data_IF_176984681659
#
_entry.id   IF_176984681659
#
_cell.length_a   1.000
_cell.length_b   1.000
_cell.length_c   1.000
_cell.angle_alpha   90.00
_cell.angle_beta   90.00
_cell.angle_gamma   90.00
#
_symmetry.space_group_name_H-M   'P 1'
#
loop_
_entity.id
_entity.type
_entity.pdbx_description
1 polymer ?
#
# COMPACT_ATOMS: atom_id res chain seq x y z
N UNK A 1 9.80 4.97 -5.34
CA UNK A 1 9.78 4.40 -6.79
C UNK A 1 8.51 5.68 -7.16
N UNK A 2 8.87 5.40 -8.75
CA UNK A 2 7.99 6.96 -9.22
C UNK A 2 6.87 5.84 -9.80
N UNK A 3 5.62 6.20 -8.70
CA UNK A 3 4.39 5.68 -8.56
C UNK A 3 2.93 6.93 -9.39
N UNK A 4 2.63 6.15 -10.63
CA UNK A 4 1.98 6.44 -11.66
C UNK A 4 0.47 5.99 -11.32
N UNK A 5 -1.17 6.27 -11.42
CA UNK A 5 -1.54 5.65 -11.61
C UNK A 5 -2.38 4.85 -13.04
N UNK A 6 -1.43 5.19 -14.14
CA UNK A 6 -1.48 4.52 -15.41
C UNK A 6 -0.91 3.25 -15.21
N UNK A 7 0.15 3.09 -14.42
CA UNK A 7 0.77 2.09 -15.07
C UNK A 7 0.07 0.39 -13.81
N UNK A 8 0.59 -0.66 -14.37
CA UNK A 8 0.42 -1.99 -13.51
C UNK A 8 1.91 -2.06 -12.50
N UNK A 9 1.72 -2.77 -11.21
CA UNK A 9 2.23 -3.03 -10.44
C UNK A 9 2.37 -4.82 -9.90
N UNK A 10 2.97 -5.01 -9.56
CA UNK A 10 3.07 -6.26 -8.44
C UNK A 10 2.86 -5.90 -7.16
N UNK A 11 1.50 -7.16 -7.08
CA UNK A 11 0.65 -6.71 -5.71
C UNK A 11 1.48 -7.83 -4.90
N UNK A 12 2.52 -7.88 -4.07
CA UNK A 12 2.83 -8.84 -2.95
C UNK A 12 2.07 -8.51 -1.73
N UNK A 13 1.07 -9.35 -1.36
CA UNK A 13 0.65 -9.43 0.32
C UNK A 13 1.22 -9.78 1.07
N UNK A 14 1.69 -9.61 2.49
CA UNK A 14 2.52 -10.42 3.19
C UNK A 14 1.81 -10.78 4.55
N UNK A 15 1.67 -11.56 5.43
CA UNK A 15 0.75 -11.75 6.68
C UNK A 15 1.11 -12.93 7.67
N UNK A 16 2.23 -12.58 8.26
CA UNK A 16 3.33 -13.34 8.86
C UNK A 16 3.95 -14.09 8.23
N UNK A 17 4.42 -15.76 8.23
CA UNK A 17 4.67 -16.43 7.14
C UNK A 17 3.42 -16.70 5.96
N UNK A 18 2.84 -16.19 5.42
CA UNK A 18 1.71 -16.56 4.57
C UNK A 18 2.22 -15.06 3.52
N UNK A 19 2.34 -15.65 2.12
CA UNK A 19 2.23 -14.52 1.23
C UNK A 19 1.06 -14.80 -0.49
N UNK A 20 0.73 -13.51 -0.64
CA UNK A 20 -0.17 -13.61 -1.77
C UNK A 20 0.20 -12.71 -2.79
N UNK A 21 0.68 -13.32 -4.11
CA UNK A 21 1.12 -12.35 -5.52
C UNK A 21 -0.13 -12.36 -6.09
N UNK A 22 -0.20 -10.78 -6.91
CA UNK A 22 -1.18 -10.41 -8.02
C UNK A 22 -0.66 -9.14 -8.39
N UNK A 23 -1.59 -8.99 -9.16
CA UNK A 23 -1.11 -7.66 -9.85
C UNK A 23 -2.36 -6.07 -9.34
N UNK A 24 -2.09 -4.76 -9.59
CA UNK A 24 -2.88 -3.61 -9.23
C UNK A 24 -2.55 -2.84 -10.28
N UNK A 25 -3.08 -2.17 -10.30
CA UNK A 25 -3.46 -0.75 -11.16
C UNK A 25 -3.94 0.31 -10.41
N UNK A 26 -3.75 1.79 -10.78
CA UNK A 26 -4.38 3.07 -10.21
C UNK A 26 -3.70 3.00 -8.62
N UNK A 27 -2.79 2.99 -8.56
CA UNK A 27 -1.94 2.93 -7.67
C UNK A 27 -1.85 4.14 -7.22
N UNK A 28 -2.11 4.64 -6.12
CA UNK A 28 -2.20 6.06 -5.24
C UNK A 28 -1.52 5.51 -3.85
N UNK A 29 -0.52 6.51 -3.55
CA UNK A 29 -0.42 6.71 -2.26
C UNK A 29 -0.18 8.11 -1.46
N UNK A 30 -0.72 8.70 -0.72
CA UNK A 30 -0.26 9.81 -0.34
C UNK A 30 -0.36 10.12 1.19
N UNK A 31 -0.23 10.81 1.98
CA UNK A 31 -0.03 11.29 3.43
C UNK A 31 -1.62 11.15 3.92
N UNK A 32 -1.66 11.16 5.28
CA UNK A 32 -3.34 11.48 5.31
C UNK A 32 -3.28 13.19 5.40
N UNK A 33 -4.30 12.99 5.48
CA UNK A 33 -4.78 14.72 6.23
C UNK A 33 -4.92 14.49 7.78
N UNK A 34 -4.87 15.96 7.85
CA UNK A 34 -5.23 15.93 9.68
C UNK A 34 -6.13 15.35 10.22
N UNK A 35 -7.15 16.02 9.15
CA UNK A 35 -8.69 15.25 9.66
C UNK A 35 -8.97 13.87 9.31
N UNK A 36 -7.91 12.58 8.70
CA UNK A 36 -8.05 11.64 8.30
C UNK A 36 -7.46 11.53 9.70
N UNK A 37 -6.33 11.91 10.16
CA UNK A 37 -5.57 11.07 10.92
C UNK A 37 -5.98 10.80 12.58
N UNK A 38 -7.22 12.41 12.55
CA UNK A 38 -7.98 12.52 13.62
C UNK A 38 -9.44 11.70 13.62
N UNK A 39 -9.97 11.06 12.56
CA UNK A 39 -10.93 10.29 12.64
C UNK A 39 -10.50 8.79 12.57
N UNK A 40 -8.28 8.66 12.65
CA UNK A 40 -8.78 6.98 13.05
C UNK A 40 -8.72 6.61 14.24
N UNK A 41 -8.99 5.09 14.43
CA UNK A 41 -8.56 4.55 15.94
C UNK A 41 -7.51 4.47 16.27
N UNK A 42 -7.67 4.15 18.05
CA UNK A 42 -6.62 3.98 18.53
C UNK A 42 -5.52 2.73 17.46
N UNK A 43 -6.37 1.97 17.09
CA UNK A 43 -5.49 0.61 16.36
C UNK A 43 -4.87 0.91 14.95
N UNK A 44 -4.79 2.14 14.95
CA UNK A 44 -4.28 2.96 13.80
C UNK A 44 -2.91 3.75 13.59
N UNK A 45 -2.96 4.17 15.39
CA UNK A 45 -1.67 5.13 15.77
C UNK A 45 -0.85 5.18 15.25
N UNK A 46 -0.07 5.81 14.53
CA UNK A 46 1.20 6.14 14.12
C UNK A 46 0.45 5.60 12.21
N UNK A 47 -0.30 5.43 11.74
CA UNK A 47 -0.22 5.21 9.99
C UNK A 47 -0.17 6.61 9.84
N UNK A 48 0.46 7.10 8.50
CA UNK A 48 1.23 8.24 8.17
C UNK A 48 0.40 8.46 6.41
N UNK A 49 -0.13 7.57 5.77
CA UNK A 49 -0.32 7.34 4.41
C UNK A 49 -1.71 6.44 4.47
N UNK A 50 -2.41 6.83 2.75
CA UNK A 50 -3.05 6.19 2.53
C UNK A 50 -3.00 5.57 1.10
N UNK A 51 -2.74 4.25 0.60
CA UNK A 51 -3.00 3.60 -0.73
C UNK A 51 -4.07 3.04 -0.89
N UNK A 52 -4.46 3.65 -2.38
CA UNK A 52 -5.46 3.13 -3.40
C UNK A 52 -5.12 2.95 -4.11
N UNK A 53 -5.54 1.65 -4.59
CA UNK A 53 -5.57 0.28 -5.86
C UNK A 53 -6.46 -0.02 -6.60
N UNK A 54 -6.67 -0.86 -7.67
CA UNK A 54 -7.37 -1.82 -8.10
C UNK A 54 -6.53 -3.02 -7.69
N UNK A 55 -7.22 -4.24 -7.29
CA UNK A 55 -6.29 -5.37 -7.34
C UNK A 55 -7.11 -7.07 -8.42
N UNK A 56 -8.33 -6.12 -9.25
CA UNK A 56 -8.26 -6.53 -10.25
C UNK A 56 -9.64 -7.77 -9.53
N UNK A 57 -10.09 -7.43 -8.26
CA UNK A 57 -11.15 -8.43 -7.54
C UNK A 57 -12.23 -6.79 -7.13
N UNK A 58 -11.27 -6.00 -6.71
CA UNK A 58 -12.17 -4.90 -5.91
C UNK A 58 -11.18 -3.80 -6.10
N UNK A 59 -12.03 -2.55 -5.66
CA UNK A 59 -10.72 -1.21 -5.35
C UNK A 59 -10.41 -1.32 -4.07
N UNK A 60 -9.45 -1.39 -3.19
CA UNK A 60 -8.69 -1.00 -2.75
C UNK A 60 -8.59 0.23 -1.77
N UNK A 61 -8.60 0.66 -0.87
CA UNK A 61 -7.88 2.04 -0.06
C UNK A 61 -7.91 1.28 1.50
N UNK A 62 -6.50 1.13 1.68
CA UNK A 62 -5.83 0.82 3.13
C UNK A 62 -4.70 1.65 3.57
N UNK A 63 -4.84 1.96 5.24
CA UNK A 63 -4.20 2.66 5.73
C UNK A 63 -2.65 1.93 7.05
N UNK A 64 -1.76 3.00 6.83
CA UNK A 64 -0.94 2.21 7.28
C UNK A 64 0.36 3.15 6.94
N UNK A 65 1.74 2.83 6.88
CA UNK A 65 2.97 3.61 6.65
C UNK A 65 3.84 2.97 6.18
N UNK A 66 4.59 4.06 4.73
CA UNK A 66 5.54 3.53 3.96
C UNK A 66 7.08 3.05 4.94
N UNK A 67 7.13 1.65 4.90
CA UNK A 67 8.56 1.24 5.74
C UNK A 67 10.17 1.40 4.74
N UNK A 68 9.79 0.91 3.35
CA UNK A 68 10.16 1.25 2.53
C UNK A 68 9.99 1.51 1.34
N UNK A 69 10.80 2.42 0.57
CA UNK A 69 10.83 2.74 -0.52
C UNK A 69 12.23 3.29 -1.35
N UNK A 70 12.42 2.15 -2.55
CA UNK A 70 13.45 2.77 -3.49
C UNK A 70 13.21 2.83 -4.59
N UNK A 71 14.04 2.49 -5.66
CA UNK A 71 14.09 2.93 -7.63
C UNK A 71 12.48 1.49 -7.67
N UNK A 72 12.75 0.61 -7.05
CA UNK A 72 11.84 -0.59 -7.60
C UNK A 72 10.78 -0.96 -6.95
N UNK A 73 10.79 -0.68 -5.98
CA UNK A 73 9.42 -1.18 -4.75
C UNK A 73 9.34 -0.47 -3.96
N UNK A 74 8.02 -0.58 -3.18
CA UNK A 74 7.22 0.02 -2.01
C UNK A 74 7.08 -0.52 -0.92
N UNK A 75 7.31 -1.04 0.30
CA UNK A 75 6.26 -1.69 1.28
C UNK A 75 5.41 -0.65 2.16
N UNK A 76 4.64 -1.22 2.38
CA UNK A 76 3.60 -0.14 3.04
C UNK A 76 3.28 -1.44 4.17
N UNK A 77 3.36 -1.00 5.13
CA UNK A 77 3.49 -1.26 6.40
C UNK A 77 2.13 -0.95 6.97
N UNK A 78 0.97 -2.22 7.04
CA UNK A 78 -0.29 -2.10 8.08
C UNK A 78 0.21 -2.40 9.63
N UNK A 79 1.06 -2.86 9.77
CA UNK A 79 1.05 -2.91 11.46
C UNK A 79 0.79 -4.67 11.38
N UNK A 80 0.44 -5.31 12.73
CA UNK A 80 0.77 -6.73 13.21
C UNK A 80 1.09 -8.05 12.46
N UNK A 81 2.44 -7.63 11.70
CA UNK A 81 2.81 -8.46 10.27
C UNK A 81 2.20 -8.36 9.35
N UNK A 82 1.26 -7.80 9.06
CA UNK A 82 0.74 -7.51 7.74
C UNK A 82 1.49 -6.33 6.81
N UNK A 83 1.76 -6.90 5.54
CA UNK A 83 2.56 -5.73 4.46
C UNK A 83 1.84 -5.86 3.36
N UNK A 84 1.84 -4.99 2.17
CA UNK A 84 1.62 -4.72 0.92
C UNK A 84 3.05 -4.21 0.46
N UNK A 85 3.71 -5.17 -0.51
CA UNK A 85 4.55 -4.81 -1.11
C UNK A 85 4.12 -4.31 -2.90
N UNK A 86 5.00 -3.17 -3.15
CA UNK A 86 4.14 -2.73 -4.84
C UNK A 86 5.80 -2.88 -5.65
N UNK A 87 5.55 -3.20 -6.55
CA UNK A 87 6.79 -3.17 -7.39
C UNK A 87 6.48 -2.57 -8.76
N UNK A 88 6.95 -2.34 -9.44
CA UNK A 88 6.98 -1.88 -10.87
C UNK A 88 6.76 -3.09 -12.27
N UNK A 89 5.50 -3.05 -12.59
CA UNK A 89 5.30 -4.40 -13.68
C UNK A 89 6.02 -3.75 -15.07
N UNK A 90 7.48 -4.63 -14.90
CA UNK A 90 7.73 -4.69 -16.23
C UNK A 90 8.17 -5.52 -17.03
N UNK A 91 6.92 -5.83 -17.93
CA UNK A 91 6.60 -6.96 -19.27
C UNK A 91 7.48 -6.90 -20.32
#
# INVERSE_FOLDING_TARGET
>A
MKISPNKFYWLILRVGDWEKKGRCNHLTIRELLPEEKEALGPESEGATHVARFFDFEAYRQIIGTIREEDDEHLVFDMGEGKSYEFREFRG
#
